data_IF_873238003040
#
_entry.id   IF_873238003040
#
_cell.length_a   1.000
_cell.length_b   1.000
_cell.length_c   1.000
_cell.angle_alpha   90.00
_cell.angle_beta   90.00
_cell.angle_gamma   90.00
#
_symmetry.space_group_name_H-M   'P 1'
#
loop_
_entity.id
_entity.type
_entity.pdbx_description
1 polymer ?
#
# COMPACT_ATOMS: atom_id res chain seq x y z
N UNK A 1 59.54 -19.97 17.45
CA UNK A 1 58.68 -19.76 16.30
C UNK A 1 56.80 -19.60 16.42
N UNK A 2 56.74 -18.51 16.85
CA UNK A 2 55.12 -18.27 17.33
C UNK A 2 54.36 -18.00 16.12
N UNK A 3 53.30 -18.99 15.78
CA UNK A 3 51.75 -18.67 15.54
C UNK A 3 51.10 -17.65 14.70
N UNK A 4 51.41 -17.25 13.58
CA UNK A 4 50.22 -16.30 12.50
C UNK A 4 49.01 -16.70 13.13
N UNK A 5 48.06 -16.13 13.95
CA UNK A 5 46.44 -17.21 13.45
C UNK A 5 46.19 -16.00 13.13
N UNK A 6 45.60 -15.80 11.79
CA UNK A 6 45.48 -14.25 11.22
C UNK A 6 43.68 -14.34 11.19
N UNK A 7 43.45 -13.63 12.61
CA UNK A 7 42.07 -13.44 12.87
C UNK A 7 41.58 -12.44 11.80
N UNK A 8 40.21 -13.91 11.43
CA UNK A 8 39.15 -13.58 10.38
C UNK A 8 38.38 -12.19 10.92
N UNK A 9 38.80 -10.79 11.11
CA UNK A 9 37.68 -10.16 11.86
C UNK A 9 36.91 -9.45 10.54
N UNK A 10 35.54 -10.45 10.94
CA UNK A 10 34.19 -10.51 9.88
C UNK A 10 33.45 -8.80 10.79
N UNK A 11 33.84 -7.87 10.50
CA UNK A 11 33.27 -6.59 10.91
C UNK A 11 31.87 -6.72 10.01
N UNK A 12 30.45 -7.42 10.75
CA UNK A 12 29.29 -7.23 10.03
C UNK A 12 28.53 -5.57 10.60
N UNK A 13 27.77 -5.40 9.66
CA UNK A 13 27.19 -4.12 10.04
C UNK A 13 25.52 -3.66 10.16
N UNK A 14 24.89 -3.69 10.71
CA UNK A 14 23.31 -3.94 11.05
C UNK A 14 22.98 -2.72 11.07
N UNK A 15 22.08 -2.18 9.53
CA UNK A 15 21.21 -1.29 9.03
C UNK A 15 19.87 -1.73 9.39
N UNK A 16 19.52 -0.57 10.43
CA UNK A 16 18.00 -0.47 10.45
C UNK A 16 17.10 0.83 10.37
N UNK A 17 16.57 -0.06 9.29
CA UNK A 17 15.28 1.06 8.43
C UNK A 17 13.97 0.94 8.94
N UNK A 18 13.75 2.40 9.41
CA UNK A 18 12.52 2.47 9.99
C UNK A 18 11.39 3.86 8.86
N UNK A 19 10.72 3.43 8.21
CA UNK A 19 9.41 3.94 7.24
C UNK A 19 8.92 4.98 8.23
N UNK A 20 8.72 6.17 7.87
CA UNK A 20 8.15 7.27 8.46
C UNK A 20 6.65 7.22 8.01
N UNK A 21 5.20 7.42 8.53
CA UNK A 21 4.19 7.19 8.83
C UNK A 21 3.81 8.60 7.09
N UNK A 22 2.86 7.73 6.02
CA UNK A 22 2.49 8.04 5.05
C UNK A 22 1.20 8.61 5.25
N UNK A 23 1.02 9.81 4.90
CA UNK A 23 -0.37 10.82 5.23
C UNK A 23 -1.70 10.32 3.98
N UNK A 24 -0.93 9.28 2.79
CA UNK A 24 -1.61 8.42 2.23
C UNK A 24 -1.76 7.10 1.96
N UNK A 25 -1.01 6.72 2.48
CA UNK A 25 -1.25 5.08 2.86
C UNK A 25 -0.88 4.90 3.80
N UNK A 26 -1.58 3.64 4.44
CA UNK A 26 -0.95 2.64 5.32
C UNK A 26 -0.57 1.26 4.66
N UNK A 27 0.74 1.31 5.64
CA UNK A 27 1.04 -0.43 5.32
C UNK A 27 0.53 -1.15 6.31
N UNK A 28 0.32 -2.94 5.65
CA UNK A 28 -0.03 -4.07 6.41
C UNK A 28 0.84 -4.96 5.54
N UNK A 29 2.03 -4.94 6.19
CA UNK A 29 3.34 -6.19 5.76
C UNK A 29 3.59 -5.80 4.15
N UNK A 30 2.44 -6.38 3.54
CA UNK A 30 3.20 -6.24 1.82
C UNK A 30 1.84 -5.34 1.10
N UNK A 31 0.78 -5.64 2.15
CA UNK A 31 -0.30 -4.99 1.04
C UNK A 31 -0.63 -2.94 1.86
N UNK A 32 -1.46 -2.31 1.03
CA UNK A 32 -0.97 -1.01 0.95
C UNK A 32 -3.08 -0.58 1.54
N UNK A 33 -2.95 -0.17 2.08
CA UNK A 33 -4.58 0.48 2.84
C UNK A 33 -4.71 2.30 2.05
N UNK A 34 -5.39 2.96 1.23
CA UNK A 34 -5.68 4.16 1.30
C UNK A 34 -6.97 4.27 1.51
N UNK A 35 -7.47 5.78 1.77
CA UNK A 35 -8.74 6.14 1.86
C UNK A 35 -9.26 7.07 0.74
N UNK A 36 -10.44 7.00 -0.13
CA UNK A 36 -10.68 7.96 -0.97
C UNK A 36 -12.22 8.31 -1.18
N UNK A 37 -12.36 9.74 -1.16
CA UNK A 37 -13.63 10.16 -1.16
C UNK A 37 -14.50 10.01 -2.27
N UNK A 38 -15.61 10.00 -2.05
CA UNK A 38 -16.80 9.60 -3.51
C UNK A 38 -17.74 10.68 -3.31
N UNK A 39 -18.52 11.42 -4.16
CA UNK A 39 -19.74 11.81 -3.91
C UNK A 39 -21.08 10.87 -4.08
N UNK A 40 -21.53 11.06 -3.21
CA UNK A 40 -23.25 10.46 -3.01
C UNK A 40 -23.71 10.51 -4.80
N UNK A 41 -23.51 10.61 -5.03
CA UNK A 41 -23.86 10.29 -7.03
C UNK A 41 -23.03 9.37 -7.44
N UNK A 42 -21.86 8.76 -7.14
CA UNK A 42 -20.98 8.41 -7.61
C UNK A 42 -21.05 7.34 -7.09
N UNK A 43 -21.54 7.25 -5.56
CA UNK A 43 -21.45 6.23 -4.83
C UNK A 43 -22.91 5.20 -5.30
N UNK A 44 -23.69 5.85 -5.70
CA UNK A 44 -25.28 5.36 -5.91
C UNK A 44 -25.21 4.82 -7.45
N UNK A 45 -24.73 6.20 -8.24
CA UNK A 45 -25.05 5.31 -9.89
C UNK A 45 -23.22 4.79 -10.09
N UNK A 46 -22.14 4.79 -9.60
CA UNK A 46 -20.74 4.07 -9.70
C UNK A 46 -20.55 5.31 -10.84
N UNK A 47 -19.05 4.32 -11.21
CA UNK A 47 -18.23 5.81 -12.08
C UNK A 47 -16.94 4.98 -12.04
N UNK A 48 -15.99 5.92 -12.80
CA UNK A 48 -14.63 5.59 -12.44
C UNK A 48 -13.72 7.05 -12.09
N UNK A 49 -12.95 6.55 -11.03
CA UNK A 49 -12.23 7.79 -10.48
C UNK A 49 -10.22 7.40 -10.84
N UNK A 50 -9.87 8.18 -10.41
CA UNK A 50 -8.24 8.14 -10.58
C UNK A 50 -7.75 8.46 -9.11
N UNK A 51 -7.39 7.42 -8.80
CA UNK A 51 -6.49 7.07 -6.86
C UNK A 51 -5.28 6.97 -7.07
N UNK A 52 -4.16 7.42 -6.68
CA UNK A 52 -2.80 7.36 -6.24
C UNK A 52 -2.65 5.84 -5.77
N UNK A 53 -1.56 4.93 -6.23
CA UNK A 53 -1.16 3.85 -5.93
C UNK A 53 0.44 4.42 -5.86
N UNK A 54 0.80 3.63 -5.08
CA UNK A 54 2.52 3.43 -4.20
C UNK A 54 3.80 4.01 -5.29
N UNK A 55 3.34 2.83 -6.73
CA UNK A 55 4.27 3.22 -8.31
C UNK A 55 3.88 3.79 -9.08
N UNK A 56 2.09 4.15 -9.15
CA UNK A 56 1.50 4.85 -10.18
C UNK A 56 0.00 5.07 -10.16
N UNK A 57 -0.31 6.04 -10.96
CA UNK A 57 -1.95 6.03 -10.75
C UNK A 57 -2.90 5.37 -11.56
N UNK A 58 -3.56 4.87 -10.68
CA UNK A 58 -4.80 3.91 -11.34
C UNK A 58 -6.50 4.69 -11.49
N UNK A 59 -7.03 4.14 -12.50
CA UNK A 59 -8.23 4.08 -12.59
C UNK A 59 -9.04 3.29 -11.97
N UNK A 60 -9.65 3.62 -11.21
CA UNK A 60 -10.42 2.67 -10.13
C UNK A 60 -11.78 2.71 -10.57
N UNK A 61 -12.75 1.22 -10.82
CA UNK A 61 -14.28 1.78 -11.09
C UNK A 61 -15.38 1.46 -9.42
N UNK A 62 -15.65 2.50 -9.24
CA UNK A 62 -16.70 2.17 -8.14
C UNK A 62 -18.15 1.49 -8.69
N UNK A 63 -18.42 -0.07 -8.14
CA UNK A 63 -19.67 -0.18 -8.25
C UNK A 63 -20.73 0.49 -7.75
N UNK A 64 -21.99 0.52 -8.82
CA UNK A 64 -23.26 1.10 -8.07
C UNK A 64 -23.97 0.38 -7.27
N UNK A 65 -24.30 1.43 -6.24
CA UNK A 65 -24.95 1.31 -4.92
C UNK A 65 -23.47 0.94 -4.00
N UNK A 66 -22.28 1.52 -4.15
CA UNK A 66 -21.22 1.21 -3.09
C UNK A 66 -21.65 2.19 -1.69
N UNK A 67 -21.07 1.27 -0.62
CA UNK A 67 -21.56 2.04 0.66
C UNK A 67 -20.08 2.80 1.54
N UNK A 68 -20.46 3.73 2.63
CA UNK A 68 -18.83 4.07 3.01
C UNK A 68 -18.96 2.89 3.90
N UNK A 69 -17.39 2.78 4.22
CA UNK A 69 -16.99 1.32 4.40
C UNK A 69 -16.62 0.26 3.47
N UNK A 70 -17.09 0.30 2.47
CA UNK A 70 -17.02 -0.61 1.21
C UNK A 70 -14.92 -0.55 1.07
N UNK A 71 -14.50 -1.65 0.41
CA UNK A 71 -13.54 -1.67 0.23
C UNK A 71 -13.13 -2.57 -1.61
N UNK A 72 -12.21 -2.16 -2.14
CA UNK A 72 -11.88 -1.80 -3.28
C UNK A 72 -10.33 -2.59 -3.40
N UNK A 73 -10.40 -3.43 -3.81
CA UNK A 73 -9.44 -4.86 -4.07
C UNK A 73 -8.85 -4.78 -4.95
N UNK A 74 -7.07 -3.85 -5.54
CA UNK A 74 -6.53 -3.61 -6.17
C UNK A 74 -5.34 -4.73 -6.69
N UNK A 75 -5.79 -6.06 -7.13
CA UNK A 75 -4.49 -7.58 -6.60
C UNK A 75 -3.23 -6.73 -7.23
N UNK A 76 -2.08 -7.05 -6.75
CA UNK A 76 -0.74 -6.69 -6.93
C UNK A 76 -0.11 -5.30 -7.11
N UNK A 77 -1.44 -4.70 -6.79
CA UNK A 77 -0.81 -3.44 -6.56
C UNK A 77 -0.29 -2.80 -5.22
N UNK A 78 0.06 -3.89 -4.15
CA UNK A 78 0.94 -3.20 -2.98
C UNK A 78 2.18 -3.39 -3.44
N UNK A 79 2.92 -3.62 -2.31
CA UNK A 79 4.51 -3.83 -2.49
C UNK A 79 5.00 -5.20 -2.36
N UNK A 80 6.03 -5.12 -2.63
CA UNK A 80 7.16 -6.42 -3.47
C UNK A 80 7.21 -6.84 -1.66
N UNK A 81 7.07 -8.61 -1.92
CA UNK A 81 7.13 -9.63 -0.85
C UNK A 81 8.78 -9.67 -0.29
N UNK A 82 9.54 -9.21 1.06
CA UNK A 82 10.81 -9.57 1.22
C UNK A 82 10.91 -10.97 1.14
N UNK A 83 10.19 -11.75 1.54
CA UNK A 83 10.35 -13.34 1.53
C UNK A 83 9.87 -14.40 0.79
N UNK A 84 9.45 -13.64 -0.71
CA UNK A 84 8.66 -14.23 -1.56
C UNK A 84 8.85 -13.69 -2.69
N UNK A 85 8.00 -14.42 -3.58
CA UNK A 85 7.54 -14.14 -5.16
C UNK A 85 6.36 -13.18 -4.99
N UNK A 86 6.07 -12.13 -5.86
CA UNK A 86 5.20 -10.93 -6.17
C UNK A 86 4.96 -9.86 -4.96
N UNK A 87 3.82 -9.52 -5.70
CA UNK A 87 3.19 -8.26 -4.70
C UNK A 87 2.31 -8.17 -3.61
N UNK A 88 2.17 -7.41 -2.73
CA UNK A 88 0.52 -7.45 -1.72
C UNK A 88 -0.24 -6.99 -2.88
N UNK A 89 -1.24 -6.47 -2.56
CA UNK A 89 -2.50 -5.81 -2.97
C UNK A 89 -2.71 -4.01 -2.01
N UNK A 90 -3.60 -3.41 -3.05
CA UNK A 90 -3.89 -2.29 -2.48
C UNK A 90 -5.65 -2.12 -2.47
N UNK A 91 -5.80 -2.06 -0.89
CA UNK A 91 -7.09 -2.13 -0.38
C UNK A 91 -7.38 -0.63 -0.61
N UNK A 92 -8.52 0.09 -1.33
CA UNK A 92 -8.96 1.45 -1.08
C UNK A 92 -10.16 1.04 -0.49
N UNK A 93 -10.37 2.16 0.52
CA UNK A 93 -11.60 2.61 1.73
C UNK A 93 -12.38 3.87 1.16
N UNK A 94 -13.49 3.12 1.00
CA UNK A 94 -14.39 4.29 0.13
C UNK A 94 -15.41 5.27 1.53
N UNK A 95 -15.33 6.42 1.39
CA UNK A 95 -15.97 7.42 1.75
C UNK A 95 -16.90 7.95 1.44
N UNK A 96 -17.96 7.98 1.56
CA UNK A 96 -19.29 9.09 0.72
C UNK A 96 -19.02 10.13 1.27
N UNK A 97 -19.01 11.80 0.65
CA UNK A 97 -18.82 12.54 1.24
C UNK A 97 -20.17 13.28 0.64
N UNK A 98 -21.33 13.61 1.59
CA UNK A 98 -22.83 14.31 1.32
C UNK A 98 -22.31 15.55 1.05
N UNK A 99 -23.34 15.98 -0.23
CA UNK A 99 -23.40 17.78 -0.61
C UNK A 99 -23.17 18.26 0.49
N UNK A 100 -22.90 19.77 0.30
CA UNK A 100 -22.99 20.78 0.70
C UNK A 100 -23.88 21.36 0.50
#
# INVERSE_FOLDING_TARGET
>A
MSVGNDGLHNNEIFLQIRVEKSRYFRREGADIHSDITVSLSQAALGGKIRVQGIYENMLVTIPAGSCSNDRIRLPGKGISRINGYGYGDHYIHIHIQAPK
#
